data_IF_026288537173
#
_entry.id   IF_026288537173
#
_cell.length_a   1.000
_cell.length_b   1.000
_cell.length_c   1.000
_cell.angle_alpha   90.00
_cell.angle_beta   90.00
_cell.angle_gamma   90.00
#
_symmetry.space_group_name_H-M   'P 1'
#
loop_
_entity.id
_entity.type
_entity.pdbx_description
1 polymer ?
#
# COMPACT_ATOMS: atom_id res chain seq x y z
N UNK A 1 5.14 -24.37 -9.84
CA UNK A 1 4.15 -24.27 -10.40
C UNK A 1 4.00 -24.05 -11.83
N UNK A 2 2.85 -24.32 -11.98
CA UNK A 2 3.03 -23.96 -13.75
C UNK A 2 1.52 -22.88 -14.18
N UNK A 3 1.86 -22.14 -14.54
CA UNK A 3 1.13 -20.92 -15.10
C UNK A 3 0.26 -21.29 -16.37
N UNK A 4 -0.74 -21.46 -15.95
CA UNK A 4 -1.92 -22.06 -17.52
C UNK A 4 -2.23 -20.66 -17.86
N UNK A 5 -2.09 -19.98 -19.18
CA UNK A 5 -2.79 -18.82 -19.50
C UNK A 5 -3.95 -18.96 -19.83
N UNK A 6 -4.65 -17.93 -19.24
CA UNK A 6 -5.86 -17.91 -19.41
C UNK A 6 -6.60 -16.98 -20.51
N UNK A 7 -7.99 -16.93 -20.81
CA UNK A 7 -8.19 -16.24 -21.53
C UNK A 7 -8.61 -14.52 -21.09
N UNK A 8 -8.30 -13.60 -22.32
CA UNK A 8 -8.01 -12.24 -22.32
C UNK A 8 -9.45 -11.64 -21.79
N UNK A 9 -9.71 -11.33 -20.44
CA UNK A 9 -10.50 -10.87 -20.14
C UNK A 9 -10.88 -10.37 -18.96
N UNK A 10 -10.27 -11.19 -17.97
CA UNK A 10 -10.33 -11.34 -16.03
C UNK A 10 -9.08 -10.98 -16.24
N UNK A 11 -8.75 -10.06 -15.22
CA UNK A 11 -7.61 -9.61 -14.10
C UNK A 11 -7.28 -10.69 -13.30
N UNK A 12 -6.08 -11.59 -13.24
CA UNK A 12 -5.46 -12.73 -11.71
C UNK A 12 -5.05 -11.94 -10.95
N UNK A 13 -3.91 -11.46 -11.41
CA UNK A 13 -3.09 -10.63 -10.70
C UNK A 13 -3.25 -9.13 -10.64
N UNK A 14 -3.12 -8.68 -9.06
CA UNK A 14 -3.23 -7.14 -8.96
C UNK A 14 -2.24 -6.70 -8.20
N UNK A 15 -1.60 -5.77 -8.81
CA UNK A 15 -0.02 -5.30 -7.76
C UNK A 15 0.16 -3.88 -7.44
N UNK A 16 -0.97 -3.56 -6.54
CA UNK A 16 -0.67 -2.35 -5.62
C UNK A 16 0.67 -1.72 -5.22
N UNK A 17 1.37 -0.85 -6.33
CA UNK A 17 2.86 -0.41 -6.49
C UNK A 17 2.79 0.93 -6.31
N UNK A 18 2.11 1.84 -6.54
CA UNK A 18 2.30 3.32 -7.05
C UNK A 18 2.27 3.51 -5.52
N UNK A 19 3.08 4.70 -5.32
CA UNK A 19 3.57 5.19 -4.17
C UNK A 19 4.52 6.76 -4.56
N UNK A 20 3.92 7.75 -3.85
CA UNK A 20 5.34 8.55 -3.82
C UNK A 20 5.48 9.26 -1.96
N UNK A 21 6.83 9.49 -2.38
CA UNK A 21 7.36 9.74 -1.14
C UNK A 21 8.01 11.19 -1.21
N UNK A 22 7.58 11.50 0.37
CA UNK A 22 7.94 12.88 0.70
C UNK A 22 8.69 12.72 1.70
N UNK A 23 10.48 13.12 1.88
CA UNK A 23 11.30 12.99 3.52
C UNK A 23 11.68 14.57 3.63
N UNK A 24 11.23 14.46 5.22
CA UNK A 24 11.51 15.73 5.59
C UNK A 24 11.09 15.77 7.33
N UNK A 25 11.50 16.51 8.10
CA UNK A 25 10.68 16.64 9.66
C UNK A 25 9.23 17.11 9.15
N UNK A 26 8.34 16.63 10.13
CA UNK A 26 6.79 16.88 9.89
C UNK A 26 6.57 18.37 9.87
N UNK A 27 7.22 19.31 10.33
CA UNK A 27 7.11 20.52 10.23
C UNK A 27 7.41 21.05 9.33
N UNK A 28 8.26 20.93 8.18
CA UNK A 28 9.05 21.11 7.07
C UNK A 28 8.00 20.65 5.74
N UNK A 29 7.39 19.78 5.94
CA UNK A 29 6.34 18.82 5.23
C UNK A 29 5.30 19.52 5.08
N UNK A 30 4.72 20.73 3.73
CA UNK A 30 3.71 21.29 3.08
C UNK A 30 2.40 20.10 3.32
N UNK A 31 0.89 20.48 4.16
CA UNK A 31 0.06 19.86 3.80
C UNK A 31 -0.32 19.06 2.15
N UNK A 32 -0.15 19.86 0.94
CA UNK A 32 -0.45 19.29 0.04
C UNK A 32 0.70 17.85 -0.13
N UNK A 33 2.33 18.02 0.43
CA UNK A 33 2.71 16.67 0.13
C UNK A 33 2.24 15.84 0.92
N UNK A 34 2.02 16.23 2.01
CA UNK A 34 1.37 14.43 3.06
C UNK A 34 -0.16 14.64 2.77
N UNK A 35 -1.11 15.20 2.27
CA UNK A 35 -2.40 14.88 1.57
C UNK A 35 -2.26 14.09 0.22
N UNK A 36 -0.81 14.19 -0.62
CA UNK A 36 -0.62 13.57 -1.78
C UNK A 36 -0.14 12.24 -1.54
N UNK A 37 1.10 11.45 -0.41
CA UNK A 37 1.01 10.76 -0.06
C UNK A 37 -0.25 10.11 0.37
N UNK A 38 -1.12 10.14 1.19
CA UNK A 38 -1.91 9.79 2.30
C UNK A 38 -3.38 9.19 0.63
N UNK A 39 -3.53 9.97 -0.41
CA UNK A 39 -4.14 9.95 -1.36
C UNK A 39 -3.64 8.53 -2.18
N UNK A 40 -2.13 8.93 -2.74
CA UNK A 40 -1.89 8.12 -3.88
C UNK A 40 -1.15 6.25 -2.83
N UNK A 41 -0.75 6.38 -2.01
CA UNK A 41 0.00 5.40 -0.96
C UNK A 41 -1.13 4.63 -0.24
N UNK A 42 -2.74 5.28 0.38
CA UNK A 42 -3.38 4.76 0.46
C UNK A 42 -5.09 4.61 0.20
N UNK A 43 -5.14 5.66 -0.30
CA UNK A 43 -6.57 5.88 -0.58
C UNK A 43 -6.26 5.20 -2.25
N UNK A 44 -5.37 5.15 -2.88
CA UNK A 44 -5.18 5.16 -4.40
C UNK A 44 -4.96 3.28 -4.23
N UNK A 45 -4.71 2.32 -3.27
CA UNK A 45 -4.30 1.43 -3.46
C UNK A 45 -5.89 0.94 -2.96
N UNK A 46 -6.39 1.39 -2.00
CA UNK A 46 -7.87 1.42 -1.51
C UNK A 46 -8.86 0.90 -2.91
N UNK A 47 -8.92 2.01 -3.49
CA UNK A 47 -9.53 2.52 -4.83
C UNK A 47 -9.39 1.39 -5.68
N UNK A 48 -8.22 0.75 -6.14
CA UNK A 48 -7.31 -0.40 -6.69
C UNK A 48 -8.05 -1.83 -6.13
N UNK A 49 -7.76 -2.26 -4.96
CA UNK A 49 -8.33 -3.21 -4.39
C UNK A 49 -10.08 -3.04 -4.73
N UNK A 50 -10.71 -2.29 -4.39
CA UNK A 50 -12.01 -2.00 -4.26
C UNK A 50 -12.56 -2.52 -5.93
N UNK A 51 -11.99 -2.24 -7.23
CA UNK A 51 -12.42 -2.01 -8.39
C UNK A 51 -11.96 -3.39 -9.05
N UNK A 52 -11.09 -4.20 -8.40
CA UNK A 52 -10.79 -5.74 -9.11
C UNK A 52 -11.48 -6.99 -7.76
N UNK A 53 -11.20 -6.34 -6.58
CA UNK A 53 -12.16 -7.50 -5.69
C UNK A 53 -13.17 -8.06 -6.04
N UNK A 54 -14.33 -7.51 -6.36
CA UNK A 54 -15.56 -7.95 -6.59
C UNK A 54 -15.53 -8.58 -7.78
N UNK A 55 -14.66 -8.96 -8.60
CA UNK A 55 -14.84 -9.84 -9.95
C UNK A 55 -14.01 -11.01 -9.67
N UNK A 56 -12.89 -10.91 -8.15
CA UNK A 56 -12.21 -11.54 -8.10
C UNK A 56 -13.03 -13.20 -7.24
N UNK A 57 -13.46 -12.47 -5.92
CA UNK A 57 -14.08 -13.15 -5.30
C UNK A 57 -15.67 -13.44 -6.31
N UNK A 58 -16.55 -13.03 -7.15
CA UNK A 58 -17.41 -14.00 -7.96
C UNK A 58 -16.61 -15.07 -8.17
N UNK A 59 -15.36 -15.28 -8.82
CA UNK A 59 -14.95 -16.85 -9.52
C UNK A 59 -14.28 -16.93 -8.48
N UNK A 60 -14.22 -16.78 -7.26
CA UNK A 60 -13.15 -17.59 -6.30
C UNK A 60 -12.00 -17.39 -6.78
N UNK A 61 -11.29 -16.79 -7.46
CA UNK A 61 -10.17 -16.66 -7.84
C UNK A 61 -9.40 -15.01 -8.65
N UNK A 62 -8.14 -15.19 -8.03
CA UNK A 62 -7.30 -13.83 -8.28
C UNK A 62 -6.12 -13.50 -6.84
N UNK A 63 -5.65 -12.81 -7.29
CA UNK A 63 -4.67 -12.55 -6.33
C UNK A 63 -4.13 -10.96 -6.12
N UNK A 64 -4.28 -9.77 -4.92
CA UNK A 64 -3.61 -8.83 -4.79
C UNK A 64 -2.99 -8.92 -3.75
N UNK A 65 -1.96 -8.22 -4.17
CA UNK A 65 -0.36 -8.04 -3.94
C UNK A 65 0.05 -6.71 -3.53
N UNK A 66 -0.48 -6.08 -2.15
CA UNK A 66 -0.06 -4.87 -2.33
C UNK A 66 1.59 -4.43 -1.55
N UNK A 67 2.29 -3.28 -1.95
CA UNK A 67 3.67 -3.04 -1.70
C UNK A 67 3.69 -2.27 -1.18
N UNK A 68 4.69 -2.33 0.21
CA UNK A 68 4.87 -1.33 1.57
C UNK A 68 6.30 -1.09 1.77
N UNK A 69 6.74 -0.24 2.84
CA UNK A 69 7.78 -0.61 3.77
C UNK A 69 8.03 -0.58 4.55
N UNK A 70 8.74 -1.28 5.40
CA UNK A 70 9.12 -1.05 6.79
C UNK A 70 9.01 0.11 7.87
N UNK A 71 9.15 1.33 6.66
CA UNK A 71 8.70 2.86 7.05
C UNK A 71 7.39 2.70 7.84
N UNK A 72 5.98 1.83 7.37
CA UNK A 72 5.02 1.95 7.87
C UNK A 72 4.73 0.92 8.76
N UNK A 73 5.91 0.26 9.53
CA UNK A 73 5.83 -0.40 10.64
C UNK A 73 6.57 0.26 11.91
N UNK A 74 7.71 0.79 11.39
CA UNK A 74 8.41 1.59 12.62
C UNK A 74 8.09 3.17 12.06
N UNK A 75 8.44 3.94 12.81
CA UNK A 75 8.80 5.55 12.58
C UNK A 75 10.19 6.01 12.38
N UNK A 76 10.15 6.13 11.38
CA UNK A 76 11.31 6.93 10.95
C UNK A 76 11.44 8.20 11.13
N UNK A 77 12.40 9.04 11.97
CA UNK A 77 12.97 9.90 12.41
C UNK A 77 12.29 11.23 10.72
N UNK A 78 11.94 10.56 9.75
CA UNK A 78 11.85 12.07 8.74
C UNK A 78 10.87 10.85 8.10
N UNK A 79 10.01 9.84 7.96
CA UNK A 79 9.40 9.29 7.27
C UNK A 79 7.81 9.30 7.80
N UNK A 80 7.58 9.88 8.77
CA UNK A 80 6.02 9.97 9.96
C UNK A 80 5.01 10.72 9.01
N UNK A 81 4.64 11.22 7.56
CA UNK A 81 3.74 11.47 6.59
C UNK A 81 3.63 10.03 6.26
N UNK A 82 3.86 8.56 6.03
CA UNK A 82 3.69 7.57 5.75
C UNK A 82 2.88 6.63 6.74
N UNK A 83 2.48 7.12 8.24
CA UNK A 83 2.14 5.96 8.71
C UNK A 83 0.76 5.88 9.22
N UNK A 84 0.28 4.70 8.75
CA UNK A 84 -1.51 4.38 8.74
C UNK A 84 -1.61 2.70 9.18
N UNK A 85 -0.41 2.00 9.99
CA UNK A 85 -0.99 0.88 10.66
C UNK A 85 0.02 0.64 11.75
N UNK A 86 -0.58 1.22 13.14
CA UNK A 86 0.01 0.38 14.35
C UNK A 86 -0.26 -1.00 14.59
N UNK A 87 0.94 -1.79 14.98
CA UNK A 87 1.19 -3.77 15.01
C UNK A 87 1.64 -3.59 16.85
N UNK A 88 0.64 -4.14 17.80
CA UNK A 88 1.07 -3.85 19.28
C UNK A 88 2.16 -5.16 19.54
N UNK A 89 2.32 -5.67 18.30
CA UNK A 89 2.78 -7.10 18.51
C UNK A 89 4.54 -6.79 18.40
N UNK A 90 5.08 -5.89 17.74
CA UNK A 90 6.14 -5.68 17.17
C UNK A 90 6.99 -5.12 18.58
N UNK A 91 8.29 -5.72 19.04
CA UNK A 91 9.17 -5.52 20.02
C UNK A 91 9.54 -3.91 19.80
N UNK A 92 9.86 -3.19 21.19
CA UNK A 92 10.50 -1.54 20.74
C UNK A 92 11.73 -1.97 20.34
N UNK A 93 12.75 -1.61 19.34
CA UNK A 93 14.46 -1.87 19.35
C UNK A 93 14.86 -1.08 20.69
N UNK A 94 15.54 -1.75 21.79
CA UNK A 94 16.31 -1.00 22.63
C UNK A 94 17.38 -0.56 22.02
N UNK A 95 17.60 0.58 21.88
CA UNK A 95 18.13 1.51 22.05
C UNK A 95 19.42 1.71 23.27
#
# INVERSE_FOLDING_TARGET
MRYKPRGRGFVDIVICNAAVLYFGRILDLTTSQIQKSVNVNVIGTINTIRAFLRPMEQRNEGQIVAISSIAGFCGETNGVAYWSAFNPDFPSPDF
#
